data_IF_999277279887
#
_entry.id   IF_999277279887
#
_cell.length_a   1.000
_cell.length_b   1.000
_cell.length_c   1.000
_cell.angle_alpha   90.00
_cell.angle_beta   90.00
_cell.angle_gamma   90.00
#
_symmetry.space_group_name_H-M   'P 1'
#
loop_
_entity.id
_entity.type
_entity.pdbx_description
1 polymer ?
#
# COMPACT_ATOMS: atom_id res chain seq x y z
N UNK A 1 -44.42 -24.83 10.47
CA UNK A 1 -43.81 -25.94 11.22
C UNK A 1 -43.94 -27.49 10.31
N UNK A 2 -42.81 -28.11 10.46
CA UNK A 2 -42.45 -29.16 9.89
C UNK A 2 -41.45 -29.38 9.68
N UNK A 3 -40.61 -30.48 10.32
CA UNK A 3 -39.90 -31.13 10.73
C UNK A 3 -39.09 -31.78 9.95
N UNK A 4 -37.24 -31.96 10.11
CA UNK A 4 -36.66 -32.55 9.08
C UNK A 4 -36.60 -33.78 9.32
N UNK A 5 -36.28 -34.76 8.36
CA UNK A 5 -36.35 -36.26 8.29
C UNK A 5 -34.49 -36.27 8.12
N UNK A 6 -34.16 -36.99 8.95
CA UNK A 6 -33.01 -37.47 8.72
C UNK A 6 -32.24 -38.36 7.92
N UNK A 7 -31.23 -38.39 7.01
CA UNK A 7 -30.70 -39.56 6.17
C UNK A 7 -29.71 -39.97 6.22
N UNK A 8 -28.89 -41.00 7.19
CA UNK A 8 -27.52 -41.32 7.19
C UNK A 8 -27.67 -41.96 6.07
N UNK A 9 -26.17 -42.27 5.49
CA UNK A 9 -25.57 -42.83 4.30
C UNK A 9 -24.05 -42.78 4.69
N UNK A 10 -23.87 -43.95 4.50
CA UNK A 10 -22.26 -44.41 5.15
C UNK A 10 -21.04 -43.82 3.87
N UNK A 11 -20.27 -44.48 4.86
CA UNK A 11 -18.74 -44.23 4.02
C UNK A 11 -18.62 -45.34 3.53
N UNK A 12 -17.81 -45.26 2.08
CA UNK A 12 -17.56 -46.19 0.80
C UNK A 12 -16.03 -45.40 0.58
N UNK A 13 -15.36 -46.04 0.53
CA UNK A 13 -14.04 -46.13 -0.26
C UNK A 13 -13.47 -44.92 -1.09
N UNK A 14 -12.08 -44.87 -0.74
CA UNK A 14 -10.96 -43.80 -1.10
C UNK A 14 -10.90 -44.32 -3.06
N UNK A 15 -10.44 -43.70 -4.10
CA UNK A 15 -9.68 -43.82 -5.15
C UNK A 15 -9.11 -42.92 -5.80
N UNK A 16 -7.73 -42.79 -5.51
CA UNK A 16 -7.10 -40.87 -5.89
C UNK A 16 -6.62 -41.23 -7.54
N UNK A 17 -6.87 -40.04 -7.83
CA UNK A 17 -5.72 -39.45 -9.35
C UNK A 17 -7.24 -38.53 -9.94
N UNK A 18 -6.31 -37.41 -10.27
CA UNK A 18 -5.12 -36.33 -10.26
C UNK A 18 -5.55 -35.22 -10.68
N UNK A 19 -5.17 -34.16 -10.44
CA UNK A 19 -3.71 -33.71 -11.41
C UNK A 19 -2.54 -32.88 -10.37
N UNK A 20 -1.63 -33.00 -10.83
CA UNK A 20 -0.50 -32.19 -11.13
C UNK A 20 -0.65 -30.44 -10.50
N UNK A 21 0.26 -29.87 -9.62
CA UNK A 21 0.27 -28.12 -9.85
C UNK A 21 -0.41 -27.14 -9.16
N UNK A 22 -1.06 -27.49 -7.93
CA UNK A 22 -1.11 -26.33 -7.14
C UNK A 22 0.17 -26.40 -5.90
N UNK A 23 0.83 -24.85 -6.60
CA UNK A 23 1.76 -24.41 -5.58
C UNK A 23 1.24 -24.25 -4.07
N UNK A 24 1.26 -25.33 -2.93
CA UNK A 24 0.65 -24.81 -1.71
C UNK A 24 1.10 -23.44 -1.51
N UNK A 25 1.86 -22.71 -1.44
CA UNK A 25 2.00 -21.32 -1.40
C UNK A 25 0.77 -20.47 -1.60
N UNK A 26 -0.64 -20.58 -1.97
CA UNK A 26 -1.43 -20.18 -2.52
C UNK A 26 -1.54 -18.47 -2.11
N UNK A 27 -1.82 -17.73 -3.05
CA UNK A 27 -1.31 -16.21 -2.92
C UNK A 27 -0.97 -15.69 -1.64
N UNK A 28 0.29 -15.45 -1.39
CA UNK A 28 0.77 -14.61 -0.22
C UNK A 28 0.45 -13.55 -0.46
N UNK A 29 -0.46 -13.53 0.26
CA UNK A 29 -0.79 -11.60 0.73
C UNK A 29 0.56 -11.34 1.25
N UNK A 30 0.88 -10.32 0.40
CA UNK A 30 1.93 -9.30 0.67
C UNK A 30 1.55 -8.45 2.01
N UNK A 31 1.45 -8.91 3.36
CA UNK A 31 1.09 -8.50 4.14
C UNK A 31 2.50 -7.91 4.98
N UNK A 32 3.06 -6.21 4.50
CA UNK A 32 4.71 -5.91 5.50
C UNK A 32 4.49 -6.22 6.32
N UNK A 33 5.32 -7.46 6.87
CA UNK A 33 5.82 -7.86 7.84
C UNK A 33 5.92 -6.83 9.09
N UNK A 34 5.38 -6.26 9.49
CA UNK A 34 5.54 -4.96 10.64
C UNK A 34 6.50 -5.75 11.09
N UNK A 35 7.56 -5.08 11.36
CA UNK A 35 8.88 -5.44 12.30
C UNK A 35 8.62 -5.01 13.21
N UNK A 36 8.23 -5.90 14.41
CA UNK A 36 7.83 -5.68 15.49
C UNK A 36 8.90 -4.99 16.61
N UNK A 37 9.99 -4.70 16.04
CA UNK A 37 10.54 -3.96 17.53
C UNK A 37 11.56 -2.68 16.79
N UNK A 38 11.41 -1.60 16.09
CA UNK A 38 12.12 -0.61 15.66
C UNK A 38 11.20 0.31 15.30
N UNK A 39 10.48 0.79 16.59
CA UNK A 39 10.03 2.21 16.58
C UNK A 39 11.32 3.42 17.05
N UNK A 40 11.82 4.33 16.32
CA UNK A 40 12.73 4.99 16.54
C UNK A 40 12.34 6.61 16.70
N UNK A 41 12.00 7.09 17.69
CA UNK A 41 11.82 8.39 18.24
C UNK A 41 12.67 9.04 17.79
N UNK A 42 12.76 10.04 16.51
CA UNK A 42 13.36 11.02 16.28
C UNK A 42 12.74 11.90 15.92
N UNK A 43 13.08 13.52 15.64
CA UNK A 43 12.45 14.62 15.48
C UNK A 43 12.23 15.64 16.39
N UNK A 44 11.49 16.67 16.07
CA UNK A 44 10.94 17.50 16.70
C UNK A 44 10.20 17.57 18.22
N UNK A 45 10.85 17.22 19.28
CA UNK A 45 10.38 16.39 20.71
C UNK A 45 8.89 17.44 21.48
N UNK A 46 9.45 18.86 21.02
CA UNK A 46 8.61 19.69 21.76
C UNK A 46 7.62 20.75 21.00
N UNK A 47 7.19 19.84 19.69
CA UNK A 47 5.94 20.92 19.39
C UNK A 47 4.97 19.62 18.60
N UNK A 48 4.43 20.03 18.64
CA UNK A 48 3.11 19.18 18.50
C UNK A 48 2.71 18.77 16.78
N UNK A 49 3.25 18.48 16.36
CA UNK A 49 3.74 18.51 14.50
C UNK A 49 3.83 17.32 13.83
N UNK A 50 2.81 17.25 12.88
CA UNK A 50 3.02 15.55 12.36
C UNK A 50 3.65 15.96 10.73
N UNK A 51 4.74 15.47 10.21
CA UNK A 51 5.08 15.26 8.69
C UNK A 51 4.14 14.31 8.16
N UNK A 52 3.58 14.29 7.17
CA UNK A 52 3.36 13.68 6.07
C UNK A 52 3.98 13.48 4.87
N UNK A 53 4.87 12.01 4.69
CA UNK A 53 5.91 12.35 3.35
C UNK A 53 5.10 10.85 3.01
N UNK A 54 5.51 11.04 1.30
CA UNK A 54 5.21 10.27 0.67
C UNK A 54 6.35 9.79 -0.10
N UNK A 55 6.94 8.65 -0.18
CA UNK A 55 7.74 8.06 -1.20
C UNK A 55 7.58 7.37 -2.50
N UNK A 56 8.48 6.95 -3.51
CA UNK A 56 8.22 6.18 -4.40
C UNK A 56 6.92 6.50 -5.84
N UNK A 57 6.83 7.90 -5.29
CA UNK A 57 6.21 8.64 -6.56
C UNK A 57 6.73 9.41 -7.49
N UNK A 58 6.43 9.91 -8.55
CA UNK A 58 4.74 10.23 -8.22
C UNK A 58 4.04 8.76 -9.39
N UNK A 59 3.06 8.37 -9.17
CA UNK A 59 2.01 7.15 -9.78
C UNK A 59 0.67 7.38 -9.86
N UNK A 60 -0.13 6.50 -9.96
CA UNK A 60 -1.43 6.80 -10.33
C UNK A 60 -2.27 7.41 -9.47
N UNK A 61 -1.68 7.39 -8.18
CA UNK A 61 -2.67 7.57 -7.16
C UNK A 61 -2.28 8.96 -6.45
N UNK A 62 -1.21 9.73 -7.09
CA UNK A 62 -0.73 10.68 -6.47
C UNK A 62 -1.58 12.00 -6.30
N UNK A 63 -2.26 11.78 -7.67
CA UNK A 63 -3.42 12.74 -7.88
C UNK A 63 -4.61 12.75 -6.55
N UNK A 64 -5.06 11.71 -6.39
CA UNK A 64 -6.04 11.30 -5.42
C UNK A 64 -5.63 12.08 -4.19
N UNK A 65 -4.27 11.37 -3.68
CA UNK A 65 -3.61 11.66 -2.08
C UNK A 65 -3.58 13.74 -2.38
N UNK A 66 -3.16 14.15 -3.35
CA UNK A 66 -3.51 15.87 -3.35
C UNK A 66 -4.37 16.22 -2.76
N UNK A 67 -5.24 15.40 -3.81
CA UNK A 67 -7.24 16.11 -3.75
C UNK A 67 -7.34 15.70 -2.18
N UNK A 68 -7.40 14.79 -1.76
CA UNK A 68 -7.25 14.67 0.11
C UNK A 68 -6.78 15.69 0.39
N UNK A 69 -5.28 15.70 0.51
CA UNK A 69 -4.44 16.84 0.95
C UNK A 69 -4.85 18.23 0.83
N UNK A 70 -5.50 18.49 0.03
CA UNK A 70 -6.05 20.07 -0.42
C UNK A 70 -7.07 20.23 0.44
N UNK A 71 -8.42 18.84 0.51
CA UNK A 71 -9.38 19.23 0.88
C UNK A 71 -9.41 19.48 2.54
N UNK A 72 -8.12 19.11 3.05
CA UNK A 72 -8.11 19.37 4.61
C UNK A 72 -7.03 20.45 4.46
N UNK A 73 -6.75 21.00 3.88
CA UNK A 73 -5.93 22.10 3.96
C UNK A 73 -4.43 21.63 4.45
N UNK A 74 -3.85 20.12 4.53
CA UNK A 74 -2.74 20.12 4.98
C UNK A 74 -1.79 19.78 4.08
N UNK A 75 -0.35 19.75 4.58
CA UNK A 75 0.93 20.48 3.45
C UNK A 75 2.07 19.25 3.66
N UNK A 76 2.71 18.31 2.81
CA UNK A 76 2.94 17.13 2.82
C UNK A 76 4.39 17.10 2.02
N UNK A 77 5.28 16.44 2.37
CA UNK A 77 6.37 16.15 1.51
C UNK A 77 6.61 15.13 0.58
N UNK A 78 6.45 14.87 -0.42
CA UNK A 78 7.00 14.09 -1.69
C UNK A 78 8.45 14.11 -2.15
N UNK A 79 8.85 12.54 -1.63
CA UNK A 79 10.31 12.12 -2.07
C UNK A 79 10.22 11.04 -3.43
N UNK A 80 10.53 12.17 -4.40
CA UNK A 80 9.78 11.71 -5.84
C UNK A 80 11.52 10.88 -6.54
N UNK A 81 10.75 10.01 -7.22
CA UNK A 81 12.16 9.13 -7.77
C UNK A 81 11.71 9.57 -9.12
N UNK A 82 13.47 10.15 -9.51
CA UNK A 82 13.32 11.09 -10.67
C UNK A 82 13.11 10.12 -12.03
N UNK A 83 12.67 9.27 -12.28
CA UNK A 83 12.59 8.35 -13.23
C UNK A 83 11.07 8.23 -13.91
N UNK A 84 9.93 8.15 -12.05
CA UNK A 84 8.49 8.93 -12.23
C UNK A 84 8.21 9.92 -13.02
N UNK A 85 9.28 11.06 -12.02
CA UNK A 85 9.03 12.01 -12.11
C UNK A 85 9.22 12.87 -13.60
N UNK A 86 9.98 11.93 -14.75
CA UNK A 86 9.81 12.46 -16.18
C UNK A 86 8.96 12.21 -16.89
N UNK A 87 7.88 10.80 -15.98
CA UNK A 87 7.17 10.60 -16.59
C UNK A 87 5.56 11.43 -16.38
N UNK A 88 6.00 11.84 -15.13
CA UNK A 88 4.06 12.79 -14.84
C UNK A 88 4.96 14.19 -14.02
N UNK A 89 5.35 15.50 -14.87
CA UNK A 89 5.49 16.29 -15.11
C UNK A 89 4.68 17.47 -14.68
N UNK A 90 3.33 16.53 -15.18
CA UNK A 90 2.55 17.63 -14.62
C UNK A 90 1.82 17.24 -13.27
N UNK A 91 1.82 16.14 -12.72
CA UNK A 91 1.87 15.79 -11.34
C UNK A 91 3.17 16.62 -10.78
N UNK A 92 4.18 16.49 -10.66
CA UNK A 92 5.30 16.86 -9.79
C UNK A 92 5.09 18.63 -10.08
N UNK A 93 4.61 18.97 -10.91
CA UNK A 93 4.21 20.46 -11.37
C UNK A 93 2.93 21.28 -10.05
N UNK A 94 2.40 19.85 -10.02
CA UNK A 94 1.19 20.22 -9.21
C UNK A 94 1.04 20.13 -7.45
N UNK A 95 1.91 19.54 -7.29
CA UNK A 95 2.85 19.14 -6.05
C UNK A 95 3.25 20.41 -5.58
N UNK A 96 4.08 21.10 -6.23
CA UNK A 96 4.74 22.43 -6.20
C UNK A 96 3.78 23.26 -5.73
N UNK A 97 2.62 23.49 -6.80
CA UNK A 97 1.85 24.57 -7.41
C UNK A 97 0.74 24.82 -5.96
N UNK A 98 0.52 23.67 -5.47
CA UNK A 98 -0.28 22.97 -4.57
C UNK A 98 0.56 23.40 -3.25
N UNK A 99 1.60 23.92 -3.12
CA UNK A 99 2.70 24.07 -1.84
C UNK A 99 3.46 23.05 -0.89
N UNK A 100 3.43 21.71 -1.55
CA UNK A 100 4.07 20.41 -0.88
C UNK A 100 5.60 20.81 -0.86
N UNK A 101 5.95 20.14 -0.36
CA UNK A 101 7.86 19.73 -0.73
C UNK A 101 8.09 18.98 -1.33
N UNK A 102 8.89 18.95 -2.11
CA UNK A 102 9.16 18.23 -3.35
C UNK A 102 10.67 17.74 -2.53
N UNK A 103 10.51 16.52 -2.77
CA UNK A 103 12.31 15.74 -1.66
C UNK A 103 12.48 14.81 -2.83
N UNK A 104 13.61 14.82 -2.80
CA UNK A 104 14.61 13.83 -3.97
C UNK A 104 14.38 12.10 -3.55
N UNK A 105 14.21 10.85 -4.23
CA UNK A 105 14.13 9.93 -3.74
C UNK A 105 15.13 8.89 -4.50
N UNK A 106 16.51 9.28 -5.17
CA UNK A 106 17.23 8.85 -6.40
C UNK A 106 16.46 9.01 -7.46
N UNK A 107 17.31 8.74 -8.33
CA UNK A 107 16.79 8.59 -9.70
C UNK A 107 15.74 7.36 -10.04
N UNK A 108 16.49 6.61 -9.76
CA UNK A 108 15.99 4.76 -10.07
C UNK A 108 15.44 4.14 -8.96
N UNK A 109 15.55 4.40 -8.39
CA UNK A 109 15.08 3.73 -6.45
C UNK A 109 16.59 2.91 -6.72
N UNK A 110 17.30 2.66 -6.43
CA UNK A 110 18.37 1.87 -6.18
C UNK A 110 18.15 0.36 -5.34
#
# INVERSE_FOLDING_TARGET
MKTAMLCAALLAGACLAAPAGADPRGQQERVAYFQTHTIFHSGLRDIHTVAFTFDDGPNANTNAVLDVLKQYNVKATFFVVGALALQHPATVRRIVEEGHALGNHTFTHP
#
